data_IF_836832753894
#
_entry.id   IF_836832753894
#
_cell.length_a   1.000
_cell.length_b   1.000
_cell.length_c   1.000
_cell.angle_alpha   90.00
_cell.angle_beta   90.00
_cell.angle_gamma   90.00
#
_symmetry.space_group_name_H-M   'P 1'
#
loop_
_entity.id
_entity.type
_entity.pdbx_description
1 polymer ?
#
# COMPACT_ATOMS: atom_id res chain seq x y z
N UNK A 1 -14.24 -0.44 -33.54
CA UNK A 1 -15.06 0.54 -33.29
C UNK A 1 -15.54 0.74 -31.98
N UNK A 2 -15.52 1.89 -31.38
CA UNK A 2 -15.99 1.26 -29.93
C UNK A 2 -16.80 2.43 -29.52
N UNK A 3 -18.07 2.79 -28.51
CA UNK A 3 -19.15 4.15 -28.44
C UNK A 3 -19.37 3.86 -27.12
N UNK A 4 -19.31 5.72 -26.28
CA UNK A 4 -19.30 5.55 -24.97
C UNK A 4 -20.49 5.28 -24.55
N UNK A 5 -20.63 4.07 -23.52
CA UNK A 5 -21.70 3.74 -23.02
C UNK A 5 -22.69 5.13 -22.25
N UNK A 6 -22.07 6.25 -21.82
CA UNK A 6 -22.88 7.07 -21.29
C UNK A 6 -23.63 8.19 -22.13
N UNK A 7 -23.07 8.44 -23.22
CA UNK A 7 -23.35 9.58 -23.94
C UNK A 7 -23.30 9.20 -26.39
N UNK A 8 -22.75 7.66 -26.04
CA UNK A 8 -22.82 7.24 -27.08
C UNK A 8 -21.74 8.06 -28.26
N UNK A 9 -21.09 8.81 -28.05
CA UNK A 9 -19.67 9.65 -28.53
C UNK A 9 -18.66 8.05 -29.49
N UNK A 10 -18.65 8.09 -30.56
CA UNK A 10 -17.42 7.38 -30.69
C UNK A 10 -16.41 7.43 -30.33
N UNK A 11 -15.18 6.54 -29.85
CA UNK A 11 -14.07 6.56 -29.03
C UNK A 11 -13.28 5.88 -29.74
N UNK A 12 -12.29 6.67 -30.18
CA UNK A 12 -10.50 5.96 -30.87
C UNK A 12 -10.11 4.96 -29.95
N UNK A 13 -9.59 3.73 -30.93
CA UNK A 13 -8.72 2.64 -29.67
C UNK A 13 -7.56 2.88 -28.94
N UNK A 14 -7.06 4.07 -28.44
CA UNK A 14 -6.60 4.42 -27.22
C UNK A 14 -6.82 5.47 -26.61
N UNK A 15 -8.59 5.62 -26.94
CA UNK A 15 -8.85 6.23 -25.17
C UNK A 15 -8.88 6.18 -24.53
N UNK A 16 -8.65 6.49 -22.72
CA UNK A 16 -8.89 6.02 -21.79
C UNK A 16 -10.38 6.76 -21.09
N UNK A 17 -10.26 7.66 -21.44
CA UNK A 17 -11.84 8.83 -21.04
C UNK A 17 -12.62 9.46 -22.06
N UNK A 18 -13.59 9.45 -22.32
CA UNK A 18 -14.68 9.64 -23.37
C UNK A 18 -14.63 11.48 -23.38
N UNK A 19 -13.95 11.45 -24.64
CA UNK A 19 -13.97 13.22 -24.43
C UNK A 19 -14.89 14.40 -24.67
N UNK A 20 -16.16 13.55 -24.92
CA UNK A 20 -17.30 13.99 -24.96
C UNK A 20 -18.10 14.69 -23.51
N UNK A 21 -18.06 13.25 -22.85
CA UNK A 21 -18.87 13.49 -21.28
C UNK A 21 -18.00 13.17 -20.18
N UNK A 22 -16.37 12.90 -19.73
CA UNK A 22 -15.55 12.80 -19.31
C UNK A 22 -15.55 11.28 -18.70
N UNK A 23 -16.38 10.15 -18.84
CA UNK A 23 -16.51 8.91 -18.16
C UNK A 23 -15.19 7.77 -18.67
N UNK A 24 -14.54 7.27 -17.46
CA UNK A 24 -13.98 6.29 -17.65
C UNK A 24 -14.20 5.43 -18.45
N UNK A 25 -13.64 5.26 -19.77
CA UNK A 25 -13.38 3.69 -20.62
C UNK A 25 -13.39 2.65 -19.95
N UNK A 26 -13.95 1.90 -19.30
CA UNK A 26 -13.46 0.46 -18.90
C UNK A 26 -13.74 -0.81 -20.30
N UNK A 27 -12.32 -0.88 -20.22
CA UNK A 27 -12.02 -1.80 -21.81
C UNK A 27 -12.57 -3.21 -21.30
N UNK A 28 -11.87 -3.14 -19.97
CA UNK A 28 -12.13 -4.79 -19.37
C UNK A 28 -13.30 -5.30 -19.16
N UNK A 29 -14.45 -4.15 -19.66
CA UNK A 29 -15.96 -4.81 -18.81
C UNK A 29 -16.39 -5.34 -20.57
N UNK A 30 -15.61 -5.64 -21.70
CA UNK A 30 -15.96 -5.88 -22.24
C UNK A 30 -15.46 -7.76 -22.28
N UNK A 31 -14.89 -8.26 -21.10
CA UNK A 31 -14.84 -9.82 -21.44
C UNK A 31 -15.77 -10.26 -20.19
N UNK A 32 -16.45 -8.84 -19.65
CA UNK A 32 -17.91 -9.59 -18.86
C UNK A 32 -18.78 -9.83 -19.60
N UNK A 33 -19.34 -8.68 -20.46
CA UNK A 33 -20.20 -9.03 -21.56
C UNK A 33 -20.05 -9.75 -22.60
N UNK A 34 -18.87 -10.62 -23.11
CA UNK A 34 -19.49 -11.55 -24.05
C UNK A 34 -20.09 -13.41 -23.12
N UNK A 35 -20.49 -12.94 -21.98
CA UNK A 35 -20.70 -13.91 -21.13
C UNK A 35 -22.64 -13.38 -21.08
N UNK A 36 -23.46 -12.71 -21.94
CA UNK A 36 -24.62 -12.11 -21.83
C UNK A 36 -25.58 -13.27 -22.79
N UNK A 37 -24.86 -14.00 -23.69
CA UNK A 37 -25.49 -14.90 -24.81
C UNK A 37 -25.23 -16.21 -24.95
N UNK A 38 -25.11 -16.69 -23.61
CA UNK A 38 -24.51 -18.45 -23.33
C UNK A 38 -25.54 -18.78 -22.39
N UNK A 39 -26.94 -17.92 -21.65
CA UNK A 39 -27.54 -18.93 -20.68
C UNK A 39 -28.38 -20.13 -21.95
N UNK A 40 -27.57 -21.08 -21.84
CA UNK A 40 -28.63 -22.55 -22.35
C UNK A 40 -29.85 -22.88 -21.20
N UNK A 41 -31.17 -22.36 -21.34
CA UNK A 41 -31.91 -23.24 -20.59
C UNK A 41 -32.43 -24.70 -20.77
N UNK A 42 -31.55 -25.37 -21.59
CA UNK A 42 -31.54 -26.85 -22.13
C UNK A 42 -30.52 -27.66 -21.17
N UNK A 43 -29.78 -27.16 -20.45
CA UNK A 43 -28.46 -27.53 -19.33
C UNK A 43 -29.06 -28.40 -18.62
N UNK A 44 -30.24 -28.38 -18.24
CA UNK A 44 -31.09 -28.60 -17.12
C UNK A 44 -31.06 -30.23 -17.08
N UNK A 45 -29.94 -30.61 -15.86
CA UNK A 45 -30.51 -32.24 -15.60
C UNK A 45 -31.51 -31.97 -14.56
N UNK A 46 -32.62 -32.58 -14.59
CA UNK A 46 -33.30 -32.59 -13.72
C UNK A 46 -33.11 -33.27 -12.44
N UNK A 47 -32.93 -32.83 -11.66
CA UNK A 47 -32.21 -32.68 -10.49
C UNK A 47 -33.33 -32.50 -9.43
N UNK A 48 -33.31 -33.92 -8.21
CA UNK A 48 -34.50 -33.78 -7.44
C UNK A 48 -34.50 -32.37 -6.42
N UNK A 49 -35.41 -32.55 -5.74
CA UNK A 49 -35.68 -31.07 -4.28
C UNK A 49 -34.59 -31.07 -3.50
N UNK A 50 -33.37 -32.25 -2.85
CA UNK A 50 -32.70 -32.34 -2.21
C UNK A 50 -31.50 -32.21 -2.58
N UNK A 51 -30.93 -32.59 -4.03
CA UNK A 51 -30.16 -32.19 -4.75
C UNK A 51 -29.78 -30.73 -5.51
N UNK A 52 -30.82 -30.37 -5.24
CA UNK A 52 -31.35 -28.73 -5.46
C UNK A 52 -30.68 -27.92 -4.16
N UNK A 53 -31.29 -28.53 -3.32
CA UNK A 53 -30.94 -27.97 -1.81
C UNK A 53 -29.94 -27.67 -1.47
N UNK A 54 -28.79 -29.07 -1.92
CA UNK A 54 -27.56 -29.17 -1.98
C UNK A 54 -26.99 -28.71 -2.43
N UNK A 55 -26.99 -28.28 -4.22
CA UNK A 55 -26.07 -27.22 -4.72
C UNK A 55 -26.22 -26.06 -4.45
N UNK A 56 -27.11 -25.47 -4.01
CA UNK A 56 -27.69 -24.00 -3.70
C UNK A 56 -27.02 -23.95 -2.29
N UNK A 57 -26.40 -24.41 -1.44
CA UNK A 57 -25.96 -24.25 -0.10
C UNK A 57 -24.51 -25.01 -0.86
N UNK A 58 -23.90 -25.53 -2.00
CA UNK A 58 -22.29 -25.62 -2.05
C UNK A 58 -22.05 -24.17 -3.02
N UNK A 59 -22.86 -23.53 -3.87
CA UNK A 59 -23.08 -22.64 -4.58
C UNK A 59 -22.83 -21.42 -3.65
N UNK A 60 -23.55 -21.05 -2.30
CA UNK A 60 -23.37 -20.28 -1.59
C UNK A 60 -22.58 -20.02 -0.58
N UNK A 61 -21.87 -21.45 -0.39
CA UNK A 61 -20.17 -20.96 0.25
C UNK A 61 -19.09 -20.61 -0.55
N UNK A 62 -19.35 -21.28 -1.55
CA UNK A 62 -18.30 -20.98 -2.94
C UNK A 62 -18.42 -19.35 -3.46
N UNK A 63 -19.65 -18.82 -3.62
CA UNK A 63 -19.92 -17.49 -3.61
C UNK A 63 -19.26 -16.72 -2.79
N UNK A 64 -19.53 -16.78 -1.63
CA UNK A 64 -19.27 -16.22 -0.15
C UNK A 64 -17.62 -16.23 -0.15
N UNK A 65 -17.18 -17.20 -0.33
CA UNK A 65 -15.58 -17.44 -0.26
C UNK A 65 -14.98 -16.58 -1.53
N UNK A 66 -15.86 -16.33 -3.10
CA UNK A 66 -15.25 -15.32 -3.81
C UNK A 66 -15.53 -14.17 -3.17
N UNK A 67 -16.69 -13.41 -2.97
CA UNK A 67 -16.83 -12.20 -2.11
C UNK A 67 -15.65 -12.41 -1.28
N UNK A 68 -15.57 -12.68 -0.19
CA UNK A 68 -14.27 -12.75 0.83
C UNK A 68 -12.72 -12.27 0.09
N UNK A 69 -12.65 -13.11 -0.75
CA UNK A 69 -11.55 -13.50 -1.68
C UNK A 69 -11.30 -11.94 -2.23
N UNK A 70 -12.56 -11.27 -2.50
CA UNK A 70 -12.18 -10.12 -3.70
C UNK A 70 -11.94 -9.08 -2.81
N UNK A 71 -13.38 -8.91 -1.21
CA UNK A 71 -12.95 -7.75 -0.91
C UNK A 71 -11.50 -7.56 -0.31
N UNK A 72 -10.85 -8.67 0.47
CA UNK A 72 -9.49 -8.97 0.74
C UNK A 72 -8.38 -8.49 -0.31
N UNK A 73 -8.42 -8.50 -1.83
CA UNK A 73 -7.77 -8.08 -3.23
C UNK A 73 -8.35 -6.58 -2.78
N UNK A 74 -9.31 -6.01 -3.08
CA UNK A 74 -9.86 -4.55 -2.98
C UNK A 74 -9.08 -3.71 -1.88
N UNK A 75 -9.01 -4.53 -0.19
CA UNK A 75 -8.18 -4.02 0.47
C UNK A 75 -6.93 -3.90 0.44
N UNK A 76 -6.20 -4.49 0.04
CA UNK A 76 -4.60 -4.92 -0.30
C UNK A 76 -4.34 -3.69 -1.42
N UNK A 77 -5.38 -3.59 -2.53
CA UNK A 77 -5.17 -2.77 -3.94
C UNK A 77 -5.14 -1.57 -3.10
N UNK A 78 -6.46 -1.26 -2.27
CA UNK A 78 -6.28 0.20 -1.83
C UNK A 78 -5.18 0.98 -0.77
N UNK A 79 -4.72 -0.36 -0.15
CA UNK A 79 -3.38 0.08 0.92
C UNK A 79 -2.11 0.39 0.14
N UNK A 80 -1.92 -0.94 -1.47
CA UNK A 80 -1.29 -0.04 -2.02
C UNK A 80 -1.21 1.22 -2.98
N UNK A 81 -2.22 1.20 -3.10
CA UNK A 81 -2.49 3.03 -3.63
C UNK A 81 -2.30 3.99 -2.63
N UNK A 82 -1.71 3.71 -1.64
CA UNK A 82 -1.60 4.85 -1.09
C UNK A 82 0.05 5.13 -0.86
N UNK A 83 0.35 6.29 -1.59
CA UNK A 83 1.69 7.28 -1.45
C UNK A 83 2.52 6.67 0.05
N UNK A 84 3.66 6.07 -0.48
CA UNK A 84 4.54 5.91 1.11
C UNK A 84 5.02 7.25 1.20
N UNK A 85 4.86 7.85 2.49
CA UNK A 85 5.35 8.94 2.78
C UNK A 85 6.41 8.53 3.90
N UNK A 86 7.19 8.21 3.46
CA UNK A 86 9.15 8.37 3.84
C UNK A 86 8.85 9.67 4.86
N UNK A 87 8.89 9.35 6.10
CA UNK A 87 8.99 10.73 7.06
C UNK A 87 9.89 10.88 7.56
N UNK A 88 11.44 10.95 6.64
CA UNK A 88 12.32 11.41 7.42
C UNK A 88 13.06 12.03 6.36
N UNK A 89 13.40 13.17 6.16
CA UNK A 89 14.78 14.07 5.63
C UNK A 89 15.97 13.85 6.38
N UNK A 90 17.00 12.93 5.62
CA UNK A 90 17.96 12.47 6.62
C UNK A 90 18.84 13.78 7.29
N UNK A 91 19.53 13.08 7.94
CA UNK A 91 19.67 14.40 8.90
C UNK A 91 21.39 14.76 8.70
N UNK A 92 21.25 16.20 8.80
CA UNK A 92 22.75 16.42 8.60
C UNK A 92 23.67 16.70 9.77
N UNK A 93 24.95 16.33 9.44
CA UNK A 93 25.86 16.41 10.54
C UNK A 93 26.21 17.84 11.01
N UNK A 94 26.00 18.66 9.96
CA UNK A 94 26.01 20.31 10.93
C UNK A 94 24.95 20.22 12.06
N UNK A 95 23.70 19.68 12.00
CA UNK A 95 22.78 20.08 13.04
C UNK A 95 23.33 19.45 14.61
N UNK A 96 24.30 18.55 14.41
CA UNK A 96 24.72 18.32 15.76
C UNK A 96 26.29 19.01 15.88
N UNK A 97 26.75 19.68 15.09
CA UNK A 97 27.69 19.83 14.97
C UNK A 97 27.78 21.54 15.85
N UNK A 98 27.13 22.14 15.89
CA UNK A 98 26.46 23.55 16.00
C UNK A 98 27.01 23.78 17.20
N UNK A 99 26.44 22.87 18.42
CA UNK A 99 27.22 23.03 19.82
C UNK A 99 28.58 23.89 20.12
N UNK A 100 29.47 22.61 19.33
CA UNK A 100 30.47 22.70 19.15
C UNK A 100 31.34 23.55 18.70
N UNK A 101 30.81 24.62 17.52
CA UNK A 101 31.07 25.83 17.21
C UNK A 101 30.73 26.84 18.41
N UNK A 102 29.97 26.77 19.05
CA UNK A 102 29.84 28.29 20.21
C UNK A 102 30.54 27.20 21.55
N UNK A 103 31.35 25.97 21.89
CA UNK A 103 31.95 25.90 22.98
C UNK A 103 33.51 25.86 22.42
N UNK A 104 33.72 25.81 21.20
CA UNK A 104 35.37 26.43 20.68
C UNK A 104 35.24 27.85 20.88
N UNK A 105 34.05 28.48 20.75
CA UNK A 105 34.28 30.06 20.05
C UNK A 105 34.37 30.91 21.89
N UNK A 106 33.16 29.94 23.17
CA UNK A 106 33.62 30.06 24.49
C UNK A 106 35.36 29.67 24.97
N UNK A 107 35.44 28.61 24.60
CA UNK A 107 36.95 28.56 25.29
C UNK A 107 38.35 29.38 24.58
N UNK A 108 37.93 29.32 23.03
CA UNK A 108 39.22 30.42 22.77
C UNK A 108 39.05 31.80 23.75
N UNK A 109 37.56 32.56 24.19
CA UNK A 109 38.05 33.77 24.56
C UNK A 109 38.36 33.38 25.87
N UNK A 110 37.45 32.17 26.64
CA UNK A 110 38.33 32.24 27.99
C UNK A 110 39.76 31.63 28.57
N UNK A 111 40.40 30.92 27.37
CA UNK A 111 41.51 30.73 27.36
C UNK A 111 42.23 32.11 27.09
N UNK A 112 42.23 33.35 26.05
CA UNK A 112 42.59 34.44 25.94
C UNK A 112 42.68 35.23 26.99
N UNK A 113 41.40 35.70 27.89
CA UNK A 113 40.74 36.03 28.75
C UNK A 113 42.10 35.62 30.12
N UNK A 114 42.05 34.63 30.07
CA UNK A 114 43.12 33.82 31.27
C UNK A 114 44.63 34.59 31.12
N UNK A 115 44.62 34.17 29.24
CA UNK A 115 46.16 34.89 29.11
C UNK A 115 46.53 36.61 29.35
N UNK A 116 45.81 37.17 29.14
CA UNK A 116 45.39 38.57 29.28
C UNK A 116 45.74 38.80 30.99
N UNK A 117 45.13 37.86 32.15
CA UNK A 117 45.34 38.50 33.40
C UNK A 117 46.92 37.71 33.86
N UNK A 118 47.32 36.43 33.23
CA UNK A 118 48.62 35.93 33.38
C UNK A 118 49.76 36.69 32.95
N UNK A 119 49.96 37.54 31.66
CA UNK A 119 50.62 38.37 30.95
C UNK A 119 50.47 39.36 31.77
N UNK A 120 49.44 40.00 32.35
CA UNK A 120 49.98 41.15 33.23
C UNK A 120 50.42 41.03 35.01
N UNK A 121 50.16 39.74 34.74
CA UNK A 121 51.16 39.71 36.44
C UNK A 121 52.73 39.02 36.31
N UNK A 122 53.08 38.87 35.05
CA UNK A 122 54.82 37.96 34.53
C UNK A 122 55.28 39.17 33.33
N UNK A 123 56.40 39.69 33.75
CA UNK A 123 57.27 40.46 32.85
C UNK A 123 57.51 39.91 31.69
N UNK A 124 57.01 38.92 31.42
CA UNK A 124 58.01 37.68 30.18
C UNK A 124 57.19 38.14 29.19
N UNK A 125 57.99 38.59 28.00
CA UNK A 125 56.97 38.19 26.58
C UNK A 125 56.56 37.09 26.38
N UNK A 126 56.97 36.38 26.39
CA UNK A 126 57.02 34.68 25.99
C UNK A 126 55.30 33.86 26.66
N UNK A 127 54.96 34.86 27.83
CA UNK A 127 53.82 34.25 28.11
C UNK A 127 52.31 34.15 27.33
N UNK A 128 52.67 35.19 26.21
CA UNK A 128 51.45 35.71 25.75
C UNK A 128 50.99 34.68 24.12
N UNK A 129 52.57 34.46 23.98
CA UNK A 129 52.65 33.46 22.76
C UNK A 129 51.79 32.46 22.93
N UNK A 130 52.44 31.82 24.01
CA UNK A 130 52.08 30.24 24.87
C UNK A 130 50.44 30.20 24.91
N UNK A 131 49.83 31.01 25.52
CA UNK A 131 48.40 31.34 25.61
C UNK A 131 48.12 31.39 24.27
N UNK A 132 48.46 32.20 23.02
CA UNK A 132 47.66 32.15 22.08
C UNK A 132 47.37 30.66 20.93
N UNK A 133 48.54 29.91 21.37
CA UNK A 133 49.15 28.57 20.62
C UNK A 133 48.07 27.51 21.85
N UNK A 134 48.03 27.45 23.20
CA UNK A 134 47.03 26.96 23.95
C UNK A 134 45.27 26.94 23.55
N UNK A 135 45.29 28.35 23.30
CA UNK A 135 43.39 29.06 23.20
C UNK A 135 43.08 28.45 21.53
N UNK A 136 43.94 28.45 20.23
CA UNK A 136 43.93 28.16 19.16
C UNK A 136 44.11 26.67 19.33
N UNK A 137 44.62 25.78 19.59
CA UNK A 137 44.84 24.68 20.05
C UNK A 137 43.72 24.19 20.63
N UNK A 138 43.00 24.69 21.96
CA UNK A 138 41.97 24.10 22.25
C UNK A 138 40.29 24.37 21.29
N UNK A 139 40.32 25.28 21.08
CA UNK A 139 39.58 25.50 19.66
C UNK A 139 39.42 24.49 18.91
N UNK A 140 40.52 24.68 17.86
CA UNK A 140 40.87 22.98 16.99
C UNK A 140 40.25 22.17 17.56
N UNK A 141 40.92 21.32 18.82
CA UNK A 141 40.66 20.12 19.84
C UNK A 141 39.35 19.90 19.89
N UNK A 142 38.66 21.28 19.70
CA UNK A 142 37.07 20.68 20.31
C UNK A 142 36.14 20.88 18.37
N UNK A 143 36.67 21.00 18.01
CA UNK A 143 36.21 21.44 16.66
C UNK A 143 36.27 19.66 16.01
N UNK A 144 37.87 19.60 15.78
CA UNK A 144 37.60 17.83 15.96
C UNK A 144 36.98 17.01 16.37
N UNK A 145 36.85 16.87 17.48
CA UNK A 145 35.94 16.23 18.68
C UNK A 145 34.61 16.09 18.22
N UNK A 146 34.37 17.68 18.15
CA UNK A 146 32.78 18.16 17.43
C UNK A 146 32.63 17.43 16.21
N UNK A 147 33.41 17.70 15.39
CA UNK A 147 32.94 16.53 14.39
C UNK A 147 33.04 15.63 14.19
N UNK A 148 33.79 14.59 14.96
CA UNK A 148 33.61 13.23 14.87
C UNK A 148 32.41 12.38 16.01
N UNK A 149 32.10 13.38 16.16
CA UNK A 149 30.70 12.75 17.37
C UNK A 149 29.95 13.16 16.54
N UNK A 150 29.46 14.68 16.20
CA UNK A 150 28.51 14.44 15.42
C UNK A 150 28.48 14.02 14.18
N UNK A 151 29.55 13.71 13.08
CA UNK A 151 29.44 12.30 12.23
C UNK A 151 28.80 11.19 13.06
N UNK A 152 29.48 10.53 13.91
CA UNK A 152 28.90 9.04 14.55
C UNK A 152 27.26 9.30 14.60
N UNK A 153 27.23 10.58 15.05
CA UNK A 153 25.29 10.73 15.78
C UNK A 153 24.29 10.72 14.55
N UNK A 154 25.20 11.41 13.32
CA UNK A 154 24.88 12.05 12.09
C UNK A 154 23.98 10.15 11.67
N UNK A 155 25.47 9.52 11.56
CA UNK A 155 25.12 8.23 10.72
C UNK A 155 24.22 7.12 11.28
N UNK A 156 24.74 7.13 12.34
CA UNK A 156 23.68 6.18 13.94
C UNK A 156 21.87 7.06 13.17
N UNK A 157 21.68 8.03 13.54
CA UNK A 157 20.46 8.36 13.07
C UNK A 157 19.67 7.93 11.57
N UNK A 158 20.79 8.49 10.68
CA UNK A 158 20.74 8.09 9.15
C UNK A 158 20.51 6.70 9.05
N UNK A 159 21.20 5.52 9.74
CA UNK A 159 21.30 4.28 9.37
C UNK A 159 19.39 3.77 9.93
N UNK A 160 19.16 4.49 11.07
CA UNK A 160 17.81 4.05 11.94
C UNK A 160 16.81 4.33 10.65
N UNK A 161 16.93 5.42 10.08
CA UNK A 161 15.99 5.65 9.11
C UNK A 161 16.31 5.15 7.68
N UNK A 162 17.22 4.65 7.37
CA UNK A 162 17.36 3.57 6.48
C UNK A 162 16.91 2.62 6.60
N UNK A 163 16.69 1.76 7.91
CA UNK A 163 16.34 0.50 8.16
C UNK A 163 14.98 0.49 8.29
N UNK A 164 14.10 1.55 8.24
CA UNK A 164 13.10 1.91 8.36
C UNK A 164 12.75 2.39 6.87
N UNK A 165 13.11 3.27 6.22
CA UNK A 165 12.88 2.64 4.86
C UNK A 165 12.42 1.37 4.12
N UNK A 166 13.79 0.37 4.33
CA UNK A 166 13.88 -0.61 4.30
C UNK A 166 12.80 -1.45 4.44
N UNK A 167 12.22 -1.61 5.99
CA UNK A 167 10.96 -2.38 6.21
C UNK A 167 9.07 -2.16 5.61
N UNK A 168 9.61 -0.70 5.61
CA UNK A 168 8.35 0.02 4.48
C UNK A 168 8.23 -0.61 3.68
N UNK A 169 9.43 -0.34 2.54
CA UNK A 169 9.76 -1.24 1.35
C UNK A 169 9.39 -2.72 1.14
N UNK A 170 9.80 -3.60 2.59
CA UNK A 170 9.57 -5.06 2.26
C UNK A 170 8.03 -5.31 2.74
N UNK A 171 7.26 -4.21 3.78
CA UNK A 171 5.97 -4.62 4.01
C UNK A 171 4.96 -4.16 2.83
N UNK A 172 5.52 -3.17 1.57
CA UNK A 172 4.70 -3.09 0.56
C UNK A 172 4.81 -4.36 -0.06
N UNK A 173 6.01 -4.57 -0.11
CA UNK A 173 6.33 -6.13 -1.62
C UNK A 173 5.63 -7.44 -0.84
N UNK A 174 5.65 -7.78 0.47
CA UNK A 174 5.23 -8.62 1.22
C UNK A 174 3.49 -8.33 0.75
N UNK A 175 3.30 -7.13 0.85
CA UNK A 175 1.40 -6.70 0.60
C UNK A 175 1.14 -7.16 -0.92
N UNK A 176 2.01 -6.93 -1.63
CA UNK A 176 1.90 -6.93 -3.39
C UNK A 176 1.98 -8.22 -3.92
N UNK A 177 3.45 -9.26 -2.80
CA UNK A 177 3.05 -10.75 -3.28
C UNK A 177 1.87 -11.67 -2.67
N UNK A 178 1.03 -10.98 -1.31
CA UNK A 178 -0.22 -11.75 -0.94
C UNK A 178 -1.14 -11.34 -1.94
N UNK A 179 -1.53 -10.30 -2.20
CA UNK A 179 -2.29 -9.37 -3.58
C UNK A 179 -2.44 -10.66 -4.99
N UNK A 180 -0.81 -10.60 -5.10
CA UNK A 180 -0.93 -11.70 -6.00
C UNK A 180 -1.47 -12.84 -6.00
N UNK A 181 -1.09 -13.67 -4.89
CA UNK A 181 -1.71 -14.59 -4.36
C UNK A 181 -3.19 -14.49 -4.44
N UNK A 182 -3.15 -14.29 -3.47
CA UNK A 182 -4.99 -14.03 -3.02
C UNK A 182 -5.59 -13.87 -4.96
N UNK A 183 -5.17 -12.99 -5.83
CA UNK A 183 -5.70 -13.04 -7.14
C UNK A 183 -4.83 -14.20 -8.10
N UNK A 184 -5.05 -15.06 -7.72
CA UNK A 184 -4.33 -16.29 -8.04
C UNK A 184 -5.63 -17.53 -7.74
N UNK A 185 -5.49 -17.21 -6.25
CA UNK A 185 -7.13 -17.90 -5.46
C UNK A 185 -7.96 -17.72 -6.17
N UNK A 186 -8.47 -16.53 -6.23
CA UNK A 186 -9.71 -15.87 -6.95
C UNK A 186 -9.82 -16.26 -8.05
N UNK A 187 -9.09 -16.40 -8.95
CA UNK A 187 -9.40 -16.88 -10.38
C UNK A 187 -9.39 -18.42 -10.39
N UNK A 188 -9.19 -18.88 -9.46
CA UNK A 188 -9.41 -20.50 -9.41
C UNK A 188 -10.28 -20.96 -8.53
N UNK A 189 -11.25 -20.12 -7.59
CA UNK A 189 -12.35 -20.20 -7.42
C UNK A 189 -13.33 -19.84 -8.42
N UNK A 190 -13.34 -18.74 -9.28
CA UNK A 190 -14.02 -18.57 -10.28
C UNK A 190 -13.74 -19.52 -11.52
N UNK A 191 -13.49 -20.47 -11.97
CA UNK A 191 -13.10 -21.44 -12.57
C UNK A 191 -13.73 -22.28 -11.73
N UNK A 192 -13.16 -22.80 -10.81
CA UNK A 192 -14.22 -24.25 -9.91
C UNK A 192 -15.84 -23.59 -10.07
N UNK A 193 -16.26 -22.49 -10.20
CA UNK A 193 -17.78 -22.50 -10.46
C UNK A 193 -17.69 -21.90 -11.93
N UNK A 194 -17.12 -22.78 -12.55
CA UNK A 194 -17.21 -21.71 -14.22
C UNK A 194 -18.49 -22.63 -14.57
N UNK A 195 -18.59 -23.70 -14.11
CA UNK A 195 -19.48 -24.78 -14.64
C UNK A 195 -20.81 -24.21 -14.61
N UNK A 196 -20.87 -23.78 -13.62
CA UNK A 196 -22.35 -23.18 -12.98
C UNK A 196 -22.75 -21.74 -13.30
N UNK A 197 -21.58 -21.10 -14.29
CA UNK A 197 -21.87 -19.83 -14.65
C UNK A 197 -22.74 -19.67 -15.94
N UNK A 198 -23.36 -20.88 -16.61
CA UNK A 198 -24.36 -21.26 -17.59
C UNK A 198 -25.73 -21.62 -16.77
N UNK A 199 -25.59 -21.98 -15.42
CA UNK A 199 -27.01 -22.13 -14.73
C UNK A 199 -27.61 -20.92 -14.17
N UNK A 200 -26.39 -20.10 -13.34
CA UNK A 200 -26.60 -18.90 -12.52
C UNK A 200 -26.07 -17.51 -13.15
N UNK A 201 -26.77 -17.12 -13.45
CA UNK A 201 -26.86 -15.64 -14.10
C UNK A 201 -26.25 -14.62 -13.05
N UNK A 202 -24.80 -13.87 -13.93
CA UNK A 202 -23.91 -12.75 -12.93
C UNK A 202 -24.26 -12.49 -11.71
N UNK A 203 -25.52 -12.13 -12.37
CA UNK A 203 -26.43 -10.48 -10.67
C UNK A 203 -26.91 -11.32 -10.00
N UNK A 204 -27.16 -13.05 -9.76
CA UNK A 204 -27.41 -13.75 -8.76
C UNK A 204 -26.65 -14.54 -8.27
N UNK A 205 -24.97 -14.42 -8.47
CA UNK A 205 -23.91 -15.05 -8.08
C UNK A 205 -23.17 -15.01 -6.63
N UNK A 206 -24.17 -14.49 -5.78
CA UNK A 206 -23.96 -13.79 -4.60
C UNK A 206 -24.75 -14.79 -3.37
N UNK A 207 -23.85 -14.58 -1.96
CA UNK A 207 -24.36 -15.47 -1.15
C UNK A 207 -25.91 -15.64 -0.68
N UNK A 208 -26.18 -14.45 -0.63
CA UNK A 208 -27.76 -13.58 -0.39
C UNK A 208 -28.77 -14.12 -1.12
N UNK A 209 -28.33 -14.59 -2.77
CA UNK A 209 -29.40 -14.72 -3.43
C UNK A 209 -29.15 -16.34 -3.38
N UNK A 210 -28.27 -17.35 -3.08
CA UNK A 210 -28.37 -18.87 -3.21
C UNK A 210 -28.93 -19.23 -1.55
N UNK A 211 -29.22 -18.22 -0.30
CA UNK A 211 -29.80 -18.13 0.45
C UNK A 211 -31.20 -18.17 0.23
N UNK A 212 -31.45 -17.06 -0.74
CA UNK A 212 -32.98 -16.80 -1.34
C UNK A 212 -33.48 -18.06 -2.31
N UNK A 213 -32.69 -18.75 -3.17
CA UNK A 213 -32.65 -19.97 -4.16
C UNK A 213 -33.27 -21.13 -3.08
N UNK A 214 -32.49 -21.31 -1.77
CA UNK A 214 -32.53 -22.35 -0.80
C UNK A 214 -34.32 -22.31 -0.22
N UNK A 215 -34.34 -20.85 0.09
CA UNK A 215 -35.68 -20.52 1.12
C UNK A 215 -37.20 -20.98 0.29
N UNK A 216 -36.75 -20.35 -1.46
CA UNK A 216 -37.74 -21.06 -2.43
C UNK A 216 -37.70 -22.72 -2.21
N UNK A 217 -36.77 -23.23 -2.31
CA UNK A 217 -36.95 -24.40 -2.38
C UNK A 217 -37.52 -25.41 -1.01
N UNK A 218 -36.75 -25.10 -0.11
CA UNK A 218 -37.36 -25.11 1.14
C UNK A 218 -39.40 -25.54 1.34
N UNK A 219 -39.45 -23.98 0.82
CA UNK A 219 -40.48 -23.52 1.25
C UNK A 219 -41.92 -24.06 -0.09
N UNK A 220 -41.73 -24.60 -0.56
CA UNK A 220 -42.08 -25.15 -1.93
C UNK A 220 -43.13 -24.40 -2.85
N UNK A 221 -42.31 -23.34 -3.09
CA UNK A 221 -42.24 -21.81 -4.10
C UNK A 221 -41.70 -22.51 -5.39
N UNK A 222 -41.12 -23.63 -5.48
CA UNK A 222 -40.40 -23.59 -6.74
C UNK A 222 -39.55 -25.09 -6.46
N UNK A 223 -39.69 -25.93 -8.03
CA UNK A 223 -39.87 -27.16 -7.45
C UNK A 223 -38.25 -27.56 -7.98
N UNK A 224 -37.00 -27.03 -8.86
CA UNK A 224 -36.31 -27.57 -8.73
C UNK A 224 -35.65 -26.13 -8.77
N UNK A 225 -34.05 -26.33 -8.93
CA UNK A 225 -33.26 -25.26 -8.75
C UNK A 225 -33.44 -24.04 -9.65
N UNK A 226 -33.40 -24.58 -11.24
CA UNK A 226 -33.55 -23.72 -12.43
C UNK A 226 -35.10 -22.77 -12.08
N UNK A 227 -36.44 -23.59 -11.64
CA UNK A 227 -37.50 -22.48 -10.88
C UNK A 227 -37.26 -21.40 -10.22
N UNK A 228 -36.08 -22.21 -9.00
CA UNK A 228 -35.85 -21.43 -8.15
C UNK A 228 -35.39 -20.07 -8.24
N UNK A 229 -34.15 -20.09 -9.72
CA UNK A 229 -33.73 -18.63 -10.11
C UNK A 229 -33.97 -17.78 -10.55
N UNK A 230 -35.55 -18.44 -11.60
CA UNK A 230 -36.38 -17.95 -12.36
C UNK A 230 -37.19 -16.90 -11.73
N UNK A 231 -37.54 -17.15 -10.25
CA UNK A 231 -38.48 -17.04 -9.35
C UNK A 231 -37.69 -15.80 -8.28
N UNK A 232 -36.16 -15.75 -8.90
CA UNK A 232 -35.58 -14.69 -7.94
C UNK A 232 -35.80 -13.08 -8.44
#
# INVERSE_FOLDING_TARGET
MAYCRNCGAQLNDDDVFCFKCGQAVDRNANEDAVAENMYDASAAVPMSKEESIALAEKLKVEYSTIERLHKEVSENETALRRPISLSGRRYSAFRFFWPFLIYAYLALNAVLILGVIFASADDTGSGYMITLFLAFGTAVGLLIFGGVRAGRKRDSLNEELYWDEQNILKKQKDLENRTAELKVKLKNKKNDVAEYQKIVPSKYRTKYYMERVILLLQTDRATDFNDAIKSL
#
